data_IF_436410461041
#
_entry.id   IF_436410461041
#
_cell.length_a   1.000
_cell.length_b   1.000
_cell.length_c   1.000
_cell.angle_alpha   90.00
_cell.angle_beta   90.00
_cell.angle_gamma   90.00
#
_symmetry.space_group_name_H-M   'P 1'
#
loop_
_entity.id
_entity.type
_entity.pdbx_description
1 polymer ?
#
# COMPACT_ATOMS: atom_id res chain seq x y z
N UNK A 1 -38.43 4.55 9.94
CA UNK A 1 -37.51 3.82 8.77
C UNK A 1 -36.41 4.14 8.10
N UNK A 2 -36.59 5.47 7.67
CA UNK A 2 -35.89 6.51 7.06
C UNK A 2 -34.52 6.44 8.11
N UNK A 3 -34.62 6.54 9.11
CA UNK A 3 -33.36 6.81 10.20
C UNK A 3 -32.95 5.41 10.50
N UNK A 4 -33.26 4.54 10.18
CA UNK A 4 -32.31 2.98 10.16
C UNK A 4 -31.53 2.40 8.82
N UNK A 5 -32.66 2.95 7.75
CA UNK A 5 -32.25 2.07 6.25
C UNK A 5 -31.32 3.34 5.75
N UNK A 6 -31.01 4.70 5.98
CA UNK A 6 -29.96 5.39 5.72
C UNK A 6 -28.47 5.75 6.58
N UNK A 7 -28.63 5.52 7.55
CA UNK A 7 -27.32 4.84 8.27
C UNK A 7 -26.15 3.27 7.55
N UNK A 8 -27.62 2.62 7.20
CA UNK A 8 -27.12 1.36 6.68
C UNK A 8 -26.78 1.68 5.46
N UNK A 9 -27.09 2.02 4.67
CA UNK A 9 -26.84 2.52 3.31
C UNK A 9 -25.52 3.28 2.59
N UNK A 10 -25.49 3.86 4.26
CA UNK A 10 -24.55 4.89 3.54
C UNK A 10 -22.89 4.62 4.94
N UNK A 11 -23.26 4.08 5.38
CA UNK A 11 -22.36 3.21 6.16
C UNK A 11 -21.68 4.57 7.10
N UNK A 12 -22.09 5.11 7.40
CA UNK A 12 -21.66 6.65 8.40
C UNK A 12 -23.39 6.81 9.45
N UNK A 13 -23.43 6.66 10.55
CA UNK A 13 -24.71 7.28 11.30
C UNK A 13 -25.10 8.81 11.06
N UNK A 14 -26.18 8.93 10.58
CA UNK A 14 -26.69 10.16 10.69
C UNK A 14 -26.25 11.17 11.96
N UNK A 15 -25.92 12.32 11.74
CA UNK A 15 -25.37 12.99 13.17
C UNK A 15 -26.67 13.46 13.68
N UNK A 16 -27.98 13.20 13.58
CA UNK A 16 -29.19 14.01 13.98
C UNK A 16 -29.31 12.89 15.59
N UNK A 17 -28.94 11.49 15.40
CA UNK A 17 -28.91 10.45 16.11
C UNK A 17 -28.32 10.13 17.26
N UNK A 18 -27.05 11.36 17.44
CA UNK A 18 -25.50 11.31 18.22
C UNK A 18 -26.20 12.02 19.75
N UNK A 19 -26.63 11.06 20.62
CA UNK A 19 -26.86 11.78 22.35
C UNK A 19 -24.74 12.28 22.30
N UNK A 20 -25.05 13.00 22.54
CA UNK A 20 -23.48 13.47 23.17
C UNK A 20 -23.02 12.78 24.17
N UNK A 21 -21.75 11.71 23.92
CA UNK A 21 -21.09 11.26 24.63
C UNK A 21 -20.63 9.57 24.24
N UNK A 22 -21.27 9.17 23.25
CA UNK A 22 -20.95 7.89 22.83
C UNK A 22 -19.48 7.97 22.43
N UNK A 23 -18.70 7.16 23.56
CA UNK A 23 -17.68 6.68 23.03
C UNK A 23 -16.93 5.90 22.09
N UNK A 24 -16.21 6.90 21.09
CA UNK A 24 -16.05 6.09 20.07
C UNK A 24 -15.19 4.74 19.63
N UNK A 25 -15.63 3.63 20.29
CA UNK A 25 -14.70 2.19 19.78
C UNK A 25 -14.69 2.80 18.74
N UNK A 26 -13.14 2.08 18.03
CA UNK A 26 -12.70 2.28 16.99
C UNK A 26 -13.45 1.14 15.56
N UNK A 27 -14.07 1.73 15.02
CA UNK A 27 -14.58 0.65 14.43
C UNK A 27 -13.65 -0.39 13.85
N UNK A 28 -14.09 -2.20 14.11
CA UNK A 28 -13.21 -3.40 14.13
C UNK A 28 -12.52 -3.09 12.70
N UNK A 29 -10.80 -3.24 12.86
CA UNK A 29 -10.49 -3.37 11.81
C UNK A 29 -10.11 -4.39 10.56
N UNK A 30 -11.33 -5.26 11.28
CA UNK A 30 -11.50 -6.17 10.14
C UNK A 30 -13.07 -6.22 9.67
N UNK A 31 -13.41 -5.98 8.04
CA UNK A 31 -14.42 -5.62 7.28
C UNK A 31 -15.73 -6.58 7.98
N UNK A 32 -16.61 -5.22 8.13
CA UNK A 32 -18.00 -5.42 9.11
C UNK A 32 -18.35 -6.49 8.68
N UNK A 33 -18.53 -7.76 9.30
CA UNK A 33 -19.34 -9.05 8.87
C UNK A 33 -20.87 -9.09 9.36
N UNK A 34 -21.61 -7.48 9.86
CA UNK A 34 -22.92 -7.56 10.11
C UNK A 34 -23.94 -8.15 9.18
N UNK A 35 -23.39 -7.41 8.08
CA UNK A 35 -24.50 -7.71 6.61
C UNK A 35 -24.14 -9.01 6.09
N UNK A 36 -23.14 -9.58 6.45
CA UNK A 36 -22.77 -11.36 5.95
C UNK A 36 -23.70 -12.13 6.63
N UNK A 37 -23.24 -11.49 8.56
CA UNK A 37 -24.15 -12.52 9.16
C UNK A 37 -25.75 -11.86 9.36
N UNK A 38 -26.13 -11.05 9.03
CA UNK A 38 -27.57 -10.46 8.47
C UNK A 38 -28.46 -11.10 7.55
N UNK A 39 -27.79 -11.67 6.46
CA UNK A 39 -27.91 -12.36 4.85
C UNK A 39 -28.48 -13.24 5.68
N UNK A 40 -26.94 -14.21 6.17
CA UNK A 40 -26.95 -15.51 6.81
C UNK A 40 -28.38 -16.07 7.98
N UNK A 41 -28.29 -14.81 8.29
CA UNK A 41 -29.87 -15.17 9.86
C UNK A 41 -30.75 -14.86 8.75
N UNK A 42 -31.41 -14.44 7.65
CA UNK A 42 -32.48 -13.53 7.22
C UNK A 42 -32.87 -14.92 6.54
N UNK A 43 -31.49 -15.34 5.33
CA UNK A 43 -32.29 -16.76 4.86
C UNK A 43 -33.00 -18.02 5.87
N UNK A 44 -31.72 -18.29 6.55
CA UNK A 44 -31.96 -19.22 7.55
C UNK A 44 -33.36 -19.03 8.35
N UNK A 45 -33.94 -17.59 9.00
CA UNK A 45 -35.36 -17.56 8.97
C UNK A 45 -36.13 -17.61 8.46
N UNK A 46 -36.16 -17.34 6.51
CA UNK A 46 -37.17 -17.42 5.99
C UNK A 46 -37.72 -19.28 5.21
N UNK A 47 -36.26 -20.07 5.60
CA UNK A 47 -36.33 -21.71 5.51
C UNK A 47 -37.02 -21.79 6.33
N UNK A 48 -36.69 -21.46 7.79
CA UNK A 48 -37.48 -21.84 8.78
C UNK A 48 -39.36 -21.59 9.20
N UNK A 49 -38.90 -20.56 8.42
CA UNK A 49 -40.99 -19.64 7.79
C UNK A 49 -41.64 -21.05 7.14
N UNK A 50 -40.47 -21.23 6.07
CA UNK A 50 -41.43 -21.99 4.81
C UNK A 50 -41.51 -23.81 5.01
N UNK A 51 -41.27 -24.21 6.61
CA UNK A 51 -41.55 -24.99 6.98
C UNK A 51 -40.54 -26.03 7.34
N UNK A 52 -39.30 -25.82 6.46
CA UNK A 52 -37.91 -26.59 6.69
C UNK A 52 -37.63 -26.50 8.65
N UNK A 53 -36.98 -27.65 8.83
CA UNK A 53 -36.38 -27.95 10.48
C UNK A 53 -35.29 -27.37 10.45
N UNK A 54 -34.87 -26.58 11.25
CA UNK A 54 -33.77 -25.83 12.22
C UNK A 54 -32.56 -26.22 11.75
N UNK A 55 -31.96 -27.48 12.01
CA UNK A 55 -31.15 -28.43 11.20
C UNK A 55 -30.79 -28.15 9.63
N UNK A 56 -31.66 -28.21 8.67
CA UNK A 56 -31.32 -28.53 7.93
C UNK A 56 -31.73 -26.98 7.36
N UNK A 57 -32.32 -25.86 7.86
CA UNK A 57 -31.94 -24.87 7.37
C UNK A 57 -30.68 -23.51 8.41
N UNK A 58 -30.64 -23.93 8.95
CA UNK A 58 -28.74 -23.70 9.25
C UNK A 58 -27.96 -24.67 8.23
N UNK A 59 -28.15 -25.97 7.91
CA UNK A 59 -26.80 -26.13 6.98
C UNK A 59 -26.98 -25.30 5.33
N UNK A 60 -28.20 -25.14 5.16
CA UNK A 60 -29.03 -24.32 3.65
C UNK A 60 -28.04 -23.19 3.86
N UNK A 61 -28.09 -22.12 4.91
CA UNK A 61 -28.20 -20.59 5.09
C UNK A 61 -26.50 -20.64 5.04
N UNK A 62 -25.92 -21.75 5.68
CA UNK A 62 -24.11 -21.58 5.97
C UNK A 62 -23.56 -22.72 5.15
N UNK A 63 -23.84 -23.21 4.38
CA UNK A 63 -23.22 -24.33 3.59
C UNK A 63 -23.79 -24.34 2.30
N UNK A 64 -24.69 -23.88 1.78
CA UNK A 64 -25.17 -24.01 0.81
C UNK A 64 -25.33 -22.61 -0.35
N UNK A 65 -25.68 -21.99 0.70
CA UNK A 65 -25.20 -19.97 0.11
C UNK A 65 -23.93 -19.93 -0.20
N UNK A 66 -23.30 -20.70 0.74
CA UNK A 66 -21.16 -20.20 0.51
C UNK A 66 -21.24 -21.11 -0.42
N UNK A 67 -21.92 -22.36 -1.14
CA UNK A 67 -21.61 -23.37 -2.34
C UNK A 67 -22.26 -22.41 -3.65
N UNK A 68 -23.56 -22.13 -3.75
CA UNK A 68 -23.74 -21.06 -4.65
C UNK A 68 -22.84 -20.26 -4.77
N UNK A 69 -22.61 -19.63 -3.94
CA UNK A 69 -21.90 -18.05 -4.31
C UNK A 69 -20.02 -18.90 -4.98
N UNK A 70 -19.87 -19.70 -4.50
CA UNK A 70 -19.02 -20.33 -5.16
C UNK A 70 -18.81 -20.93 -6.43
N UNK A 71 -20.34 -21.65 -6.93
CA UNK A 71 -20.90 -21.88 -7.84
C UNK A 71 -20.93 -20.65 -9.43
N UNK A 72 -21.28 -19.43 -8.59
CA UNK A 72 -21.47 -18.30 -9.48
C UNK A 72 -19.69 -17.69 -9.87
N UNK A 73 -18.68 -18.12 -8.71
CA UNK A 73 -17.61 -17.66 -9.25
C UNK A 73 -17.13 -18.75 -9.93
N UNK A 74 -17.48 -19.31 -10.29
CA UNK A 74 -17.02 -20.74 -11.31
C UNK A 74 -17.32 -20.31 -12.57
N UNK A 75 -18.90 -19.97 -13.00
CA UNK A 75 -19.30 -19.91 -13.50
C UNK A 75 -19.37 -18.59 -14.21
N UNK A 76 -18.89 -17.52 -13.44
CA UNK A 76 -17.94 -16.39 -13.73
C UNK A 76 -17.10 -16.62 -14.70
N UNK A 77 -15.42 -17.48 -14.04
CA UNK A 77 -14.05 -17.84 -14.91
C UNK A 77 -14.82 -18.50 -15.77
N UNK A 78 -15.58 -19.40 -16.10
CA UNK A 78 -15.67 -20.39 -17.40
C UNK A 78 -16.76 -19.26 -18.59
N UNK A 79 -17.45 -18.21 -18.10
CA UNK A 79 -17.79 -17.59 -18.70
C UNK A 79 -17.13 -16.20 -19.79
N UNK A 80 -15.58 -15.99 -19.01
CA UNK A 80 -14.89 -15.30 -19.76
C UNK A 80 -13.87 -16.37 -21.09
N UNK A 81 -14.26 -17.05 -21.57
CA UNK A 81 -13.75 -17.89 -22.56
C UNK A 81 -12.57 -16.73 -23.25
N UNK A 82 -12.80 -15.74 -23.82
CA UNK A 82 -11.83 -14.77 -24.31
C UNK A 82 -10.80 -13.97 -23.19
N UNK A 83 -10.68 -14.03 -21.84
CA UNK A 83 -9.69 -13.48 -20.92
C UNK A 83 -9.15 -14.43 -20.53
N UNK A 84 -7.88 -14.21 -20.46
CA UNK A 84 -7.30 -15.55 -19.04
C UNK A 84 -7.74 -14.98 -17.58
N UNK A 85 -8.35 -15.65 -16.28
CA UNK A 85 -8.33 -14.95 -15.64
C UNK A 85 -7.68 -14.44 -14.91
N UNK A 86 -7.51 -13.32 -14.15
CA UNK A 86 -6.57 -12.64 -13.17
C UNK A 86 -6.08 -13.16 -12.05
N UNK A 87 -5.15 -12.93 -11.83
CA UNK A 87 -4.51 -13.63 -10.01
C UNK A 87 -5.35 -13.62 -9.26
N UNK A 88 -5.86 -12.49 -9.36
CA UNK A 88 -7.01 -12.33 -8.04
C UNK A 88 -8.21 -12.86 -8.00
N UNK A 89 -9.00 -13.06 -9.16
CA UNK A 89 -10.18 -13.77 -9.45
C UNK A 89 -9.92 -15.47 -9.29
N UNK A 90 -8.37 -16.11 -9.06
CA UNK A 90 -8.35 -17.20 -8.40
C UNK A 90 -8.36 -17.54 -6.98
N UNK A 91 -7.64 -16.26 -6.65
CA UNK A 91 -7.30 -15.94 -4.93
C UNK A 91 -8.69 -16.24 -4.42
N UNK A 92 -9.59 -15.17 -5.21
CA UNK A 92 -11.03 -15.44 -4.27
C UNK A 92 -11.71 -16.63 -4.18
N UNK A 93 -11.87 -17.25 -5.70
CA UNK A 93 -12.16 -18.77 -5.70
C UNK A 93 -11.55 -19.43 -4.59
N UNK A 94 -10.58 -19.12 -4.51
CA UNK A 94 -9.89 -20.36 -3.33
C UNK A 94 -10.18 -20.07 -2.05
N UNK A 95 -10.67 -18.57 -1.70
CA UNK A 95 -10.78 -18.18 -0.61
C UNK A 95 -12.16 -18.42 -0.60
N UNK A 96 -12.93 -18.96 -0.79
CA UNK A 96 -14.82 -19.31 -1.41
C UNK A 96 -14.46 -20.71 -1.22
N UNK A 97 -13.63 -21.56 -1.88
CA UNK A 97 -13.43 -22.66 -1.45
C UNK A 97 -13.07 -23.51 0.09
N UNK A 98 -12.15 -22.28 0.49
CA UNK A 98 -11.91 -22.54 1.97
C UNK A 98 -13.29 -22.22 3.11
N UNK A 99 -13.48 -21.21 2.99
CA UNK A 99 -14.78 -20.35 3.29
C UNK A 99 -15.80 -21.78 3.55
N UNK A 100 -15.95 -22.07 2.74
CA UNK A 100 -17.17 -23.43 1.97
C UNK A 100 -16.79 -24.34 3.04
N UNK A 101 -15.98 -25.41 2.66
CA UNK A 101 -14.49 -26.00 2.96
C UNK A 101 -14.85 -26.21 5.17
N UNK A 102 -14.52 -24.54 5.70
CA UNK A 102 -14.85 -24.17 6.71
C UNK A 102 -16.19 -24.09 7.54
N UNK A 103 -17.23 -23.77 6.82
CA UNK A 103 -18.70 -23.79 7.07
C UNK A 103 -19.22 -25.31 7.41
N UNK A 104 -18.19 -26.31 5.88
CA UNK A 104 -19.22 -27.40 6.16
C UNK A 104 -18.83 -28.28 7.67
N UNK A 105 -17.40 -27.94 7.58
CA UNK A 105 -16.51 -28.44 8.95
C UNK A 105 -17.21 -27.88 10.27
N UNK A 106 -17.84 -26.69 10.45
CA UNK A 106 -18.27 -26.14 11.49
C UNK A 106 -19.43 -26.80 11.78
N UNK A 107 -20.33 -27.22 10.82
CA UNK A 107 -21.45 -27.93 10.56
C UNK A 107 -22.07 -29.13 10.78
N UNK A 108 -20.37 -29.78 10.62
CA UNK A 108 -20.68 -31.49 10.61
C UNK A 108 -20.62 -32.47 11.86
N UNK A 109 -20.74 -31.79 12.85
CA UNK A 109 -21.70 -32.04 13.90
C UNK A 109 -23.44 -32.58 13.98
N UNK A 110 -23.92 -31.46 13.15
CA UNK A 110 -25.37 -31.42 13.20
C UNK A 110 -25.47 -31.72 11.88
N UNK A 111 -24.64 -31.99 10.67
CA UNK A 111 -25.21 -32.58 9.18
C UNK A 111 -25.46 -33.59 9.37
N UNK A 112 -26.27 -34.11 8.27
CA UNK A 112 -26.62 -35.68 7.67
C UNK A 112 -25.23 -36.03 6.84
N UNK A 113 -24.34 -37.02 7.21
CA UNK A 113 -23.00 -37.97 6.33
C UNK A 113 -23.29 -37.56 4.86
N UNK A 114 -24.37 -37.68 4.23
CA UNK A 114 -24.99 -37.62 2.73
C UNK A 114 -24.48 -36.11 2.53
N UNK A 115 -24.93 -35.55 3.01
CA UNK A 115 -24.57 -33.85 2.75
C UNK A 115 -22.77 -33.37 3.15
N UNK A 116 -22.03 -33.79 3.84
CA UNK A 116 -20.66 -33.39 4.12
C UNK A 116 -20.24 -34.47 2.69
N UNK A 117 -20.10 -35.37 2.50
CA UNK A 117 -19.68 -36.42 1.58
C UNK A 117 -19.81 -35.64 0.18
N UNK A 118 -21.02 -35.26 -0.09
CA UNK A 118 -21.78 -34.40 -1.33
C UNK A 118 -20.90 -32.75 -1.22
N UNK A 119 -20.28 -32.00 0.05
CA UNK A 119 -19.84 -31.15 -0.17
C UNK A 119 -18.23 -30.88 -0.45
N UNK A 120 -17.66 -32.15 0.00
CA UNK A 120 -16.79 -32.93 0.05
C UNK A 120 -15.67 -33.32 -0.96
N UNK A 121 -17.00 -33.84 -1.98
CA UNK A 121 -16.71 -34.06 -3.25
C UNK A 121 -16.74 -32.83 -4.52
N UNK A 122 -17.40 -31.88 -3.69
CA UNK A 122 -17.68 -31.01 -4.28
C UNK A 122 -16.35 -29.77 -4.17
N UNK A 123 -16.19 -29.28 -3.16
CA UNK A 123 -14.61 -28.85 -2.78
C UNK A 123 -13.25 -29.44 -3.04
N UNK A 124 -13.13 -30.83 -3.20
CA UNK A 124 -12.29 -31.43 -3.85
C UNK A 124 -12.03 -30.94 -5.69
N UNK A 125 -13.19 -31.24 -6.12
CA UNK A 125 -13.55 -31.22 -7.66
C UNK A 125 -12.91 -30.00 -7.79
N UNK A 126 -13.00 -28.76 -7.30
CA UNK A 126 -13.07 -27.41 -7.18
C UNK A 126 -11.78 -27.31 -7.00
N UNK A 127 -10.92 -27.58 -6.10
CA UNK A 127 -9.09 -27.57 -5.58
C UNK A 127 -8.34 -28.16 -6.93
N UNK A 128 -9.29 -29.36 -7.50
CA UNK A 128 -8.06 -29.66 -8.35
C UNK A 128 -8.10 -29.06 -10.14
N UNK A 129 -9.77 -28.40 -10.38
CA UNK A 129 -10.32 -27.55 -11.48
C UNK A 129 -9.14 -26.57 -10.97
N UNK A 130 -9.52 -25.72 -10.15
CA UNK A 130 -8.41 -24.33 -9.48
C UNK A 130 -6.99 -24.39 -9.76
N UNK A 131 -6.28 -26.09 -9.08
CA UNK A 131 -4.95 -26.04 -9.55
C UNK A 131 -4.89 -26.36 -11.04
N UNK A 132 -5.77 -26.89 -11.98
CA UNK A 132 -5.64 -27.11 -13.45
C UNK A 132 -5.09 -25.74 -14.01
N UNK A 133 -6.17 -25.24 -13.83
CA UNK A 133 -6.01 -23.32 -14.17
C UNK A 133 -4.89 -22.67 -13.74
N UNK A 134 -4.51 -22.80 -12.36
CA UNK A 134 -3.20 -22.22 -11.79
C UNK A 134 -1.98 -22.76 -13.13
N UNK A 135 -2.03 -24.10 -13.10
CA UNK A 135 -0.85 -24.71 -13.86
C UNK A 135 -1.17 -24.25 -15.40
N UNK A 136 -2.28 -23.65 -16.27
CA UNK A 136 -2.40 -23.77 -17.30
C UNK A 136 -2.09 -22.44 -17.57
N UNK A 137 -2.57 -21.16 -16.81
CA UNK A 137 -1.39 -20.11 -16.18
C UNK A 137 -0.39 -20.02 -16.61
N UNK A 138 0.78 -21.05 -16.34
CA UNK A 138 1.79 -20.34 -15.78
C UNK A 138 2.93 -20.94 -16.84
N UNK A 139 1.83 -21.50 -17.88
CA UNK A 139 2.56 -22.16 -19.45
C UNK A 139 2.19 -20.92 -20.49
N UNK A 140 0.96 -20.27 -20.29
CA UNK A 140 0.63 -18.87 -20.86
C UNK A 140 1.30 -17.79 -20.74
N UNK A 141 1.97 -17.82 -19.38
CA UNK A 141 2.49 -16.12 -18.89
C UNK A 141 3.86 -15.96 -19.36
N UNK A 142 4.55 -17.46 -20.18
CA UNK A 142 6.02 -17.65 -20.54
C UNK A 142 5.78 -17.02 -22.47
N UNK A 143 4.81 -15.88 -22.17
CA UNK A 143 5.17 -15.05 -23.90
C UNK A 143 5.87 -13.81 -23.22
N UNK A 144 7.50 -14.00 -23.34
CA UNK A 144 8.56 -13.07 -22.96
C UNK A 144 7.79 -11.65 -24.35
N UNK A 145 7.94 -10.66 -23.20
CA UNK A 145 8.30 -9.61 -24.05
C UNK A 145 8.83 -9.71 -25.81
N UNK A 146 8.48 -9.46 -26.72
CA UNK A 146 8.89 -9.30 -28.18
C UNK A 146 10.22 -8.69 -27.37
N UNK A 147 11.48 -9.62 -27.99
CA UNK A 147 13.48 -9.06 -27.88
C UNK A 147 12.92 -7.81 -28.35
N UNK A 148 13.45 -6.48 -28.03
CA UNK A 148 13.65 -5.31 -28.50
C UNK A 148 14.90 -5.36 -29.17
N UNK A 149 14.55 -5.46 -30.52
CA UNK A 149 15.52 -5.50 -31.74
C UNK A 149 15.67 -3.87 -31.44
N UNK A 150 17.10 -3.16 -30.95
CA UNK A 150 17.15 -1.81 -31.11
C UNK A 150 17.91 -2.26 -32.93
N UNK A 151 16.91 -1.69 -33.49
CA UNK A 151 16.97 -1.03 -35.25
C UNK A 151 18.14 -0.03 -34.76
N UNK A 152 19.26 -0.15 -35.20
CA UNK A 152 20.87 0.41 -35.19
C UNK A 152 20.47 1.60 -36.76
N UNK A 153 19.60 2.19 -36.76
CA UNK A 153 19.36 3.03 -37.93
C UNK A 153 18.57 4.22 -37.69
N UNK A 154 19.15 4.92 -37.01
CA UNK A 154 18.75 6.72 -37.38
C UNK A 154 19.47 7.63 -36.96
N UNK A 155 20.89 7.46 -37.26
CA UNK A 155 21.89 8.30 -37.24
C UNK A 155 22.88 8.12 -38.25
N UNK A 156 22.66 8.32 -39.58
CA UNK A 156 23.58 7.89 -40.34
C UNK A 156 23.50 9.58 -41.15
N UNK A 157 24.23 10.44 -41.11
CA UNK A 157 25.05 11.60 -41.73
C UNK A 157 25.83 10.80 -43.05
N UNK A 158 25.26 10.89 -44.45
CA UNK A 158 26.40 10.37 -45.10
C UNK A 158 27.47 11.00 -45.37
N UNK A 159 28.53 9.92 -45.95
CA UNK A 159 30.19 10.29 -45.89
C UNK A 159 30.93 10.14 -44.68
N UNK A 160 30.64 9.84 -43.31
CA UNK A 160 31.74 9.50 -42.81
C UNK A 160 32.26 8.39 -42.64
N UNK A 161 31.81 7.33 -43.36
CA UNK A 161 32.29 6.05 -42.83
C UNK A 161 33.85 5.13 -43.75
N UNK A 162 34.01 6.28 -44.30
CA UNK A 162 35.70 5.96 -44.28
C UNK A 162 36.46 6.65 -44.04
N UNK A 163 36.24 7.03 -42.72
CA UNK A 163 37.20 7.73 -41.42
C UNK A 163 37.29 6.77 -40.43
N UNK A 164 36.53 5.69 -39.66
CA UNK A 164 36.60 5.16 -38.90
C UNK A 164 37.26 4.01 -39.18
N UNK A 165 38.79 4.30 -38.35
CA UNK A 165 39.52 2.95 -38.46
C UNK A 165 38.87 2.23 -37.87
N UNK A 166 38.81 0.68 -38.41
CA UNK A 166 38.81 -0.44 -38.16
C UNK A 166 38.86 -0.60 -36.67
N UNK A 167 37.38 -1.11 -36.10
CA UNK A 167 37.25 -0.68 -34.80
C UNK A 167 38.22 -2.32 -34.41
N UNK A 168 39.19 -2.17 -33.43
CA UNK A 168 39.92 -3.20 -32.80
C UNK A 168 39.34 -3.78 -31.75
N UNK A 169 38.43 -2.94 -30.96
CA UNK A 169 38.03 -3.15 -29.79
C UNK A 169 37.26 -4.77 -29.45
N UNK A 170 36.55 -5.34 -30.86
CA UNK A 170 35.79 -6.86 -30.74
C UNK A 170 37.43 -7.62 -30.73
N UNK A 171 38.36 -7.34 -30.90
CA UNK A 171 39.77 -8.33 -30.76
C UNK A 171 40.38 -8.30 -29.51
N UNK A 172 40.08 -7.60 -28.65
CA UNK A 172 40.93 -7.26 -27.31
C UNK A 172 40.25 -8.73 -26.36
N UNK A 173 39.03 -9.19 -26.66
CA UNK A 173 38.56 -10.10 -25.86
C UNK A 173 37.70 -9.36 -24.41
N UNK A 174 36.85 -10.28 -24.07
CA UNK A 174 36.65 -9.40 -23.07
C UNK A 174 37.54 -9.22 -22.00
N UNK A 175 38.11 -8.04 -21.63
CA UNK A 175 38.72 -7.85 -20.19
C UNK A 175 37.54 -8.19 -18.97
N UNK A 176 37.95 -9.39 -18.63
CA UNK A 176 37.28 -9.66 -17.20
C UNK A 176 38.27 -8.67 -16.58
N UNK A 177 37.71 -7.22 -16.24
CA UNK A 177 38.62 -6.61 -14.93
C UNK A 177 37.68 -6.97 -13.91
N UNK A 178 38.74 -7.16 -12.80
CA UNK A 178 38.57 -8.48 -11.88
C UNK A 178 38.12 -6.51 -10.69
N UNK A 179 36.51 -6.64 -11.33
CA UNK A 179 35.83 -5.79 -10.08
C UNK A 179 36.00 -6.37 -8.49
N UNK A 180 36.66 -5.34 -8.03
CA UNK A 180 36.77 -5.26 -6.15
C UNK A 180 35.16 -5.09 -6.01
N UNK A 181 34.93 -6.19 -5.41
CA UNK A 181 33.58 -6.38 -4.77
C UNK A 181 33.67 -5.76 -3.49
N UNK A 182 33.02 -4.22 -3.23
CA UNK A 182 33.04 -3.63 -2.34
C UNK A 182 31.71 -3.76 -1.32
N UNK A 183 32.41 -4.15 0.48
CA UNK A 183 31.55 -4.75 0.94
C UNK A 183 30.58 -3.66 1.77
N UNK A 184 29.04 -4.02 1.55
CA UNK A 184 28.48 -3.21 1.92
C UNK A 184 27.92 -3.70 3.78
N UNK A 185 28.33 -3.05 4.87
CA UNK A 185 27.96 -3.00 6.01
C UNK A 185 26.97 -2.92 6.52
N UNK A 186 25.83 -3.63 6.36
CA UNK A 186 24.73 -3.05 7.42
C UNK A 186 25.41 -2.98 8.78
N UNK A 187 25.58 -3.33 9.37
CA UNK A 187 26.40 -3.13 10.69
C UNK A 187 26.93 -1.80 11.26
N UNK A 188 27.02 -0.83 10.08
CA UNK A 188 27.20 0.32 10.39
C UNK A 188 26.45 1.44 10.91
N UNK A 189 24.74 0.88 10.81
CA UNK A 189 23.51 1.40 10.51
C UNK A 189 23.43 1.31 12.34
N UNK A 190 22.66 2.84 12.85
CA UNK A 190 22.69 3.00 14.32
C UNK A 190 21.23 1.98 14.93
N UNK A 191 21.76 1.49 16.08
CA UNK A 191 20.59 0.63 16.73
C UNK A 191 19.36 1.84 17.12
N UNK A 192 19.36 2.30 17.42
CA UNK A 192 18.50 3.52 17.82
C UNK A 192 18.57 4.95 17.11
N UNK A 193 17.79 5.71 16.54
CA UNK A 193 17.51 6.93 16.26
C UNK A 193 16.81 8.06 17.21
N UNK A 194 18.07 8.77 17.82
CA UNK A 194 17.26 9.48 18.71
C UNK A 194 16.67 11.60 17.99
N UNK A 195 17.32 11.43 17.22
CA UNK A 195 17.23 12.82 16.08
C UNK A 195 17.07 12.67 14.61
N UNK A 196 16.45 14.04 14.31
CA UNK A 196 16.51 14.29 13.09
C UNK A 196 17.74 14.16 12.32
N UNK A 197 18.53 14.73 12.48
CA UNK A 197 19.92 14.39 11.94
C UNK A 197 21.02 12.78 11.90
N UNK A 198 20.61 12.51 12.99
CA UNK A 198 20.54 11.22 13.12
C UNK A 198 19.87 10.39 11.83
N UNK A 199 18.77 10.31 11.61
CA UNK A 199 18.20 10.01 10.61
C UNK A 199 18.29 10.57 9.35
N UNK A 200 18.75 11.57 9.31
CA UNK A 200 19.04 11.91 7.72
C UNK A 200 20.60 11.31 7.56
N UNK A 201 21.88 10.88 7.89
CA UNK A 201 22.73 10.01 8.08
C UNK A 201 22.13 9.12 8.04
N UNK A 202 21.81 7.94 8.52
CA UNK A 202 21.47 6.99 8.63
C UNK A 202 20.21 6.39 7.12
N UNK A 203 19.88 7.62 6.76
CA UNK A 203 18.71 7.42 5.34
C UNK A 203 19.78 7.54 4.19
N UNK A 204 21.14 8.76 4.44
CA UNK A 204 22.29 8.65 3.16
C UNK A 204 22.93 6.95 3.11
N UNK A 205 23.27 6.71 4.21
CA UNK A 205 24.25 5.77 4.38
C UNK A 205 23.20 4.74 3.95
N UNK A 206 21.93 4.14 4.20
CA UNK A 206 20.99 3.13 3.49
C UNK A 206 21.14 3.64 2.11
N UNK A 207 20.97 4.89 1.53
CA UNK A 207 20.95 5.25 0.39
C UNK A 207 21.55 4.46 -0.62
N UNK A 208 23.52 4.94 0.17
CA UNK A 208 24.56 4.39 -0.41
C UNK A 208 24.68 2.87 -0.85
N UNK A 209 24.00 2.17 0.58
CA UNK A 209 24.33 0.73 0.76
C UNK A 209 23.28 -0.09 -0.53
N UNK A 210 22.02 0.67 -0.60
CA UNK A 210 21.68 0.36 -1.67
C UNK A 210 21.66 0.86 -3.28
N UNK A 211 22.38 1.76 -3.35
CA UNK A 211 23.23 2.16 -4.78
C UNK A 211 23.89 1.36 -5.14
N UNK A 212 25.06 0.58 -3.83
CA UNK A 212 26.28 -0.05 -4.05
C UNK A 212 25.57 -1.60 -4.22
N UNK A 213 24.87 -2.12 -3.65
CA UNK A 213 24.37 -3.45 -4.05
C UNK A 213 23.92 -3.70 -5.32
N UNK A 214 22.90 -2.80 -5.73
CA UNK A 214 22.50 -3.01 -6.81
C UNK A 214 23.46 -2.40 -7.88
N UNK A 215 24.57 -2.18 -8.28
CA UNK A 215 25.58 -1.82 -8.73
C UNK A 215 26.24 -2.89 -8.72
N UNK A 216 26.49 -4.10 -7.87
CA UNK A 216 27.23 -5.39 -7.77
C UNK A 216 26.22 -6.96 -7.98
N UNK A 217 24.87 -5.54 -8.48
CA UNK A 217 23.88 -7.28 -8.26
C UNK A 217 23.81 -8.48 -8.90
N UNK A 218 24.92 -8.48 -10.31
CA UNK A 218 25.91 -9.06 -11.19
C UNK A 218 25.92 -10.48 -10.62
N UNK A 219 26.69 -9.78 -9.23
CA UNK A 219 27.84 -10.40 -8.84
C UNK A 219 27.32 -11.11 -7.25
N UNK A 220 26.72 -10.06 -6.79
CA UNK A 220 25.90 -10.75 -5.30
C UNK A 220 24.16 -11.82 -5.32
N UNK A 221 24.19 -12.25 -5.79
CA UNK A 221 23.37 -13.64 -5.82
C UNK A 221 21.98 -13.11 -5.41
N UNK A 222 21.99 -12.32 -4.02
CA UNK A 222 21.08 -11.84 -3.27
C UNK A 222 20.88 -10.86 -3.24
N UNK A 223 21.67 -9.53 -4.35
CA UNK A 223 21.26 -8.13 -3.72
C UNK A 223 19.79 -7.78 -4.01
N UNK A 224 18.97 -8.04 -4.63
CA UNK A 224 17.63 -7.26 -4.21
C UNK A 224 16.83 -7.68 -3.41
N UNK A 225 17.29 -9.23 -2.43
CA UNK A 225 16.38 -9.46 -1.35
C UNK A 225 17.30 -8.54 -0.35
N UNK A 226 18.57 -8.51 -0.43
CA UNK A 226 18.96 -7.65 0.73
C UNK A 226 18.73 -6.09 1.05
N UNK A 227 18.64 -5.36 -0.11
CA UNK A 227 17.84 -4.14 -0.40
C UNK A 227 16.63 -4.06 -0.35
N UNK A 228 15.97 -5.11 -0.39
CA UNK A 228 14.70 -5.12 0.55
C UNK A 228 14.36 -5.28 1.78
N UNK A 229 15.68 -6.24 2.29
CA UNK A 229 15.04 -6.32 3.51
C UNK A 229 15.87 -5.40 4.46
N UNK A 230 16.75 -4.58 4.13
CA UNK A 230 17.63 -3.47 4.48
C UNK A 230 16.85 -2.41 4.72
N UNK A 231 15.68 -2.02 3.56
CA UNK A 231 14.53 -0.98 3.78
C UNK A 231 13.23 -1.49 4.72
N UNK A 232 12.65 -2.89 4.96
CA UNK A 232 11.93 -3.32 5.72
C UNK A 232 12.52 -2.90 6.83
N UNK A 233 14.05 -3.04 7.20
CA UNK A 233 14.45 -2.88 8.56
C UNK A 233 14.52 -1.71 8.90
N UNK A 234 14.75 -0.82 7.72
CA UNK A 234 14.97 1.02 7.87
C UNK A 234 13.33 1.41 8.23
N UNK A 235 12.59 0.69 7.95
CA UNK A 235 11.54 1.31 8.11
C UNK A 235 10.42 0.83 9.36
N UNK A 236 10.47 -0.57 9.84
CA UNK A 236 9.83 -1.31 10.80
C UNK A 236 10.70 -1.05 12.04
N UNK A 237 11.86 -0.89 12.52
CA UNK A 237 12.35 -0.76 13.26
C UNK A 237 13.26 0.39 13.80
N UNK A 238 13.92 0.96 12.83
CA UNK A 238 15.25 2.46 12.65
C UNK A 238 14.49 3.54 13.05
N UNK A 239 13.42 4.22 11.65
CA UNK A 239 12.72 5.03 11.63
C UNK A 239 11.23 5.19 12.76
N UNK A 240 11.32 5.96 12.84
CA UNK A 240 10.18 6.09 14.23
C UNK A 240 9.06 6.86 13.39
N UNK A 241 7.96 5.92 12.96
CA UNK A 241 6.40 6.46 12.36
C UNK A 241 5.96 7.40 12.75
N UNK A 242 5.25 8.68 12.03
CA UNK A 242 4.51 9.95 12.56
C UNK A 242 3.68 9.29 13.53
N UNK A 243 2.73 9.97 14.24
CA UNK A 243 2.19 10.16 15.32
C UNK A 243 1.42 11.03 14.61
N UNK A 244 -0.57 10.27 14.52
CA UNK A 244 -1.50 11.13 14.13
C UNK A 244 -1.61 12.49 13.87
N UNK A 245 -1.94 13.29 13.36
CA UNK A 245 -2.04 14.50 13.36
C UNK A 245 -3.09 15.15 14.58
N UNK A 246 -4.50 14.60 14.66
CA UNK A 246 -5.22 14.65 15.86
C UNK A 246 -4.97 14.22 17.26
N UNK A 247 -3.40 13.78 17.34
CA UNK A 247 -3.23 13.53 18.77
C UNK A 247 -3.12 14.34 19.40
N UNK A 248 -3.12 13.99 20.62
CA UNK A 248 -2.95 14.62 22.01
C UNK A 248 -2.24 15.24 22.33
N UNK A 249 -0.83 15.06 21.81
CA UNK A 249 0.65 15.66 22.27
C UNK A 249 1.01 15.64 21.25
N UNK A 250 0.70 16.35 20.02
CA UNK A 250 1.76 16.83 19.15
C UNK A 250 3.11 16.74 18.70
N UNK A 251 3.16 17.95 19.96
CA UNK A 251 5.15 18.39 20.34
C UNK A 251 5.97 17.10 20.46
N UNK A 252 4.84 15.91 21.10
CA UNK A 252 5.73 14.54 21.29
C UNK A 252 6.02 13.74 20.15
N UNK A 253 5.63 14.37 18.85
CA UNK A 253 6.01 13.77 17.05
C UNK A 253 7.55 13.67 17.18
N UNK A 254 8.43 12.74 16.77
CA UNK A 254 9.35 12.61 16.91
C UNK A 254 10.23 13.43 15.29
N UNK A 255 9.05 13.78 14.53
CA UNK A 255 8.75 14.06 13.38
C UNK A 255 8.45 15.81 13.47
N UNK A 256 8.26 16.73 14.49
CA UNK A 256 7.81 17.66 14.79
C UNK A 256 8.72 18.73 15.73
N UNK A 257 9.92 17.69 15.91
CA UNK A 257 11.17 18.60 16.18
C UNK A 257 11.50 19.71 15.39
N UNK A 258 12.29 21.14 15.99
CA UNK A 258 12.69 21.82 15.01
C UNK A 258 13.77 20.86 13.74
N UNK A 259 13.22 21.42 12.86
CA UNK A 259 14.23 20.65 11.93
C UNK A 259 15.01 21.94 10.60
N UNK A 260 15.93 21.90 10.45
CA UNK A 260 16.37 22.88 9.37
C UNK A 260 16.20 22.44 8.13
N UNK A 261 16.40 23.53 7.42
CA UNK A 261 15.77 23.32 5.83
C UNK A 261 16.93 22.52 5.06
N UNK A 262 18.29 22.33 5.55
CA UNK A 262 18.85 21.44 4.93
C UNK A 262 18.95 20.00 5.24
N UNK A 263 18.66 19.92 6.64
CA UNK A 263 18.17 18.24 6.77
C UNK A 263 16.57 18.11 6.25
N UNK A 264 15.80 18.58 6.31
CA UNK A 264 14.91 18.60 5.73
C UNK A 264 14.63 18.32 4.20
N UNK A 265 15.23 18.64 3.62
CA UNK A 265 15.77 18.46 2.22
C UNK A 265 16.44 17.26 1.94
N UNK A 266 17.47 16.81 2.64
CA UNK A 266 18.22 15.86 2.65
C UNK A 266 17.72 14.26 3.30
N UNK A 267 17.05 14.56 4.29
CA UNK A 267 15.90 13.71 4.29
C UNK A 267 15.04 13.24 3.20
N UNK A 268 14.49 14.13 2.75
CA UNK A 268 13.09 14.18 1.42
C UNK A 268 13.73 13.28 0.35
N UNK A 269 15.14 14.03 0.10
CA UNK A 269 16.16 13.64 -1.27
C UNK A 269 16.28 11.97 -0.92
N UNK A 270 16.94 11.66 0.26
CA UNK A 270 17.20 10.66 1.10
C UNK A 270 16.24 9.54 0.56
N UNK A 271 14.95 9.49 1.39
CA UNK A 271 13.62 8.79 1.02
C UNK A 271 13.52 8.82 -0.07
N UNK A 272 13.11 9.54 -0.88
CA UNK A 272 13.08 9.72 -2.16
C UNK A 272 13.62 8.49 -2.80
N UNK A 273 15.48 8.29 -2.78
CA UNK A 273 16.45 7.36 -3.15
C UNK A 273 16.21 6.74 -2.74
N UNK A 274 15.82 6.07 -1.81
CA UNK A 274 15.47 4.69 -0.99
C UNK A 274 13.70 4.46 -1.55
N UNK A 275 13.32 4.83 -1.85
CA UNK A 275 11.87 4.54 -2.70
C UNK A 275 12.24 4.15 -3.79
N UNK A 276 12.63 4.42 -4.83
CA UNK A 276 13.35 4.10 -5.71
C UNK A 276 14.24 2.58 -6.17
N UNK A 277 15.23 2.82 -5.24
CA UNK A 277 15.89 1.75 -4.71
C UNK A 277 15.12 0.57 -4.03
N UNK A 278 13.83 1.03 -3.33
CA UNK A 278 13.33 -0.56 -2.81
C UNK A 278 12.11 -0.59 -4.03
N UNK A 279 11.48 0.28 -4.71
CA UNK A 279 10.94 -0.45 -5.67
C UNK A 279 11.25 -1.14 -6.91
N UNK A 280 12.69 -0.59 -7.52
CA UNK A 280 13.60 -2.18 -7.78
C UNK A 280 13.76 -3.12 -7.36
N UNK A 281 13.79 -3.13 -6.52
CA UNK A 281 14.38 -4.43 -5.03
C UNK A 281 13.22 -5.19 -5.07
N UNK A 282 12.05 -4.46 -5.03
CA UNK A 282 10.30 -5.08 -5.02
C UNK A 282 10.28 -5.96 -6.06
N UNK A 283 10.37 -4.78 -6.96
CA UNK A 283 10.10 -5.29 -8.65
C UNK A 283 11.03 -6.99 -9.13
N UNK A 284 12.37 -6.15 -8.50
CA UNK A 284 13.09 -7.67 -9.07
C UNK A 284 12.89 -8.83 -8.06
N UNK A 285 12.34 -8.42 -6.59
CA UNK A 285 12.09 -9.88 -6.28
C UNK A 285 10.64 -10.10 -6.73
N UNK A 286 9.91 -9.61 -6.69
CA UNK A 286 8.30 -10.31 -7.07
C UNK A 286 8.59 -10.91 -8.88
N UNK A 287 9.43 -10.65 -9.70
CA UNK A 287 10.07 -11.37 -10.78
C UNK A 287 10.59 -12.64 -10.70
N UNK A 288 11.39 -12.83 -9.85
CA UNK A 288 12.40 -13.98 -9.33
C UNK A 288 11.72 -15.03 -8.45
N UNK A 289 10.42 -14.41 -7.88
CA UNK A 289 9.73 -15.15 -6.43
C UNK A 289 8.69 -14.38 -5.89
N UNK A 290 7.63 -14.43 -6.11
CA UNK A 290 6.38 -13.38 -5.75
C UNK A 290 6.16 -14.70 -4.71
N UNK A 291 6.31 -13.84 -3.27
CA UNK A 291 5.68 -14.75 -2.01
C UNK A 291 4.56 -13.39 -1.43
N UNK A 292 3.52 -14.07 -1.04
CA UNK A 292 2.41 -13.21 -0.31
C UNK A 292 2.69 -12.58 0.98
N UNK A 293 3.94 -13.10 1.49
CA UNK A 293 4.41 -12.27 2.45
C UNK A 293 5.84 -11.20 2.28
N UNK A 294 6.48 -11.02 0.86
CA UNK A 294 6.75 -10.05 0.57
C UNK A 294 5.72 -8.90 -0.47
N UNK A 295 4.79 -9.04 -0.57
CA UNK A 295 3.68 -8.23 -1.15
C UNK A 295 2.94 -7.76 0.18
N UNK A 296 3.34 -8.33 1.20
CA UNK A 296 2.52 -7.51 2.26
C UNK A 296 3.65 -6.62 2.66
N UNK A 297 4.78 -7.22 2.94
CA UNK A 297 6.22 -6.04 3.52
C UNK A 297 6.15 -5.43 2.29
N UNK A 298 6.36 -4.79 1.32
CA UNK A 298 6.20 -4.26 0.14
C UNK A 298 5.47 -2.74 0.21
N UNK A 299 3.94 -3.43 0.05
CA UNK A 299 3.03 -2.35 0.81
C UNK A 299 2.96 -1.47 1.99
N UNK A 300 3.32 -2.40 3.20
CA UNK A 300 3.72 -1.68 4.55
C UNK A 300 4.82 -0.32 4.14
N UNK A 301 5.73 -1.22 3.65
CA UNK A 301 7.19 -0.13 3.68
C UNK A 301 6.62 0.55 3.03
N UNK A 302 6.03 0.53 1.33
CA UNK A 302 5.82 1.81 1.12
C UNK A 302 4.72 3.10 1.47
N UNK A 303 3.72 2.31 2.22
CA UNK A 303 2.69 3.34 2.60
C UNK A 303 3.63 3.81 4.05
N UNK A 304 4.29 3.47 4.57
CA UNK A 304 5.33 3.64 5.80
C UNK A 304 6.50 5.07 5.32
N UNK A 305 6.99 4.80 4.00
CA UNK A 305 7.94 5.82 3.36
C UNK A 305 6.74 7.56 2.85
N UNK A 306 6.21 6.35 3.03
CA UNK A 306 4.65 7.96 2.36
C UNK A 306 4.70 8.79 3.21
N UNK A 307 3.64 8.20 4.47
CA UNK A 307 3.46 8.78 5.58
C UNK A 307 5.14 9.50 6.51
N UNK A 308 5.79 9.07 6.35
CA UNK A 308 7.09 9.99 6.96
C UNK A 308 7.39 11.11 5.79
N UNK A 309 7.13 10.96 4.94
CA UNK A 309 7.43 12.12 3.48
C UNK A 309 6.52 13.06 4.02
N UNK A 310 5.45 12.79 4.23
CA UNK A 310 4.15 13.54 3.98
C UNK A 310 3.94 14.33 5.27
N UNK A 311 3.95 13.64 6.40
CA UNK A 311 4.33 14.24 7.62
C UNK A 311 5.79 15.06 7.44
N UNK A 312 6.97 15.17 7.12
CA UNK A 312 7.95 15.79 6.64
C UNK A 312 7.95 17.08 5.64
N UNK A 313 7.40 16.39 4.70
CA UNK A 313 6.54 17.81 3.71
C UNK A 313 5.34 18.67 4.34
N UNK A 314 4.64 18.52 5.27
CA UNK A 314 3.44 19.44 6.10
C UNK A 314 3.85 20.08 6.85
N UNK A 315 5.05 19.68 8.16
CA UNK A 315 5.48 20.22 9.16
C UNK A 315 6.59 21.82 8.50
N UNK A 316 6.11 23.02 8.67
CA UNK A 316 6.85 24.24 8.36
C UNK A 316 7.86 24.38 9.07
N UNK A 317 9.01 24.90 8.60
CA UNK A 317 10.18 25.38 9.38
C UNK A 317 9.98 26.14 10.62
N UNK A 318 10.76 25.96 11.71
CA UNK A 318 10.29 26.82 13.09
C UNK A 318 10.56 28.55 13.12
N UNK A 319 9.30 29.48 13.41
CA UNK A 319 9.45 30.48 13.22
C UNK A 319 10.77 31.40 13.58
N UNK A 320 11.71 30.69 14.98
CA UNK A 320 12.84 31.56 15.19
C UNK A 320 13.93 30.96 14.42
N UNK A 321 14.01 30.19 13.26
CA UNK A 321 15.39 30.24 12.16
C UNK A 321 14.64 31.24 11.23
N UNK A 322 12.94 31.56 10.61
CA UNK A 322 12.22 32.26 9.74
C UNK A 322 13.03 33.56 9.29
N UNK A 323 13.45 34.15 10.73
CA UNK A 323 13.92 35.75 10.64
C UNK A 323 15.59 35.73 10.23
N UNK A 324 15.72 35.09 10.56
CA UNK A 324 17.50 35.18 10.19
C UNK A 324 17.57 34.41 8.74
N UNK A 325 16.96 33.97 8.14
CA UNK A 325 17.33 33.34 6.77
C UNK A 325 16.87 34.49 5.62
N UNK A 326 17.77 33.95 4.61
CA UNK A 326 17.90 34.91 3.43
C UNK A 326 16.69 34.68 2.80
N UNK A 327 16.36 35.77 1.88
CA UNK A 327 15.05 35.39 1.33
C UNK A 327 14.92 34.09 -0.07
N UNK A 328 16.10 33.44 -0.01
CA UNK A 328 15.79 32.27 -0.94
C UNK A 328 15.17 31.00 -0.19
N UNK A 329 15.63 31.52 0.79
CA UNK A 329 15.08 29.91 2.16
C UNK A 329 13.58 30.28 2.40
N UNK A 330 13.53 31.09 2.45
CA UNK A 330 11.46 31.27 2.95
C UNK A 330 10.92 30.52 1.85
N UNK A 331 11.30 30.37 0.58
CA UNK A 331 10.87 29.78 -0.23
C UNK A 331 10.43 28.49 -0.36
N UNK A 332 11.15 28.09 0.03
CA UNK A 332 11.46 26.40 0.55
C UNK A 332 10.04 26.02 1.53
N UNK A 333 10.17 26.91 2.74
CA UNK A 333 8.90 26.81 3.02
C UNK A 333 7.48 27.06 2.91
N UNK A 334 7.45 27.71 1.85
CA UNK A 334 6.45 28.03 0.75
C UNK A 334 5.06 26.82 1.12
N UNK A 335 6.26 26.21 0.09
CA UNK A 335 5.67 24.51 -0.21
C UNK A 335 4.93 23.92 0.79
N UNK A 336 5.42 23.76 1.73
CA UNK A 336 4.70 23.34 3.18
C UNK A 336 4.02 24.02 3.86
N UNK A 337 4.16 25.51 3.93
CA UNK A 337 2.97 26.33 4.47
C UNK A 337 1.50 25.85 3.78
N UNK A 338 1.47 26.25 2.10
CA UNK A 338 0.88 25.95 1.36
C UNK A 338 0.13 24.30 1.11
N UNK A 339 1.38 23.36 1.44
CA UNK A 339 0.40 21.74 1.69
C UNK A 339 0.05 21.59 2.59
N UNK A 340 0.42 22.37 3.86
CA UNK A 340 -0.35 22.12 5.57
C UNK A 340 -1.49 22.88 5.21
N UNK A 341 -1.79 23.93 4.37
CA UNK A 341 -3.05 25.12 4.18
C UNK A 341 -2.48 26.25 5.33
N UNK A 342 -1.89 26.19 5.92
CA UNK A 342 -0.81 27.49 6.61
C UNK A 342 -0.41 29.10 6.03
N UNK A 343 -0.56 28.80 5.07
CA UNK A 343 0.31 30.09 3.95
C UNK A 343 -1.01 31.20 4.08
N UNK A 344 -2.40 31.20 4.79
CA UNK A 344 -2.74 32.32 5.30
C UNK A 344 -2.62 32.88 6.81
N UNK A 345 -1.91 32.08 7.71
CA UNK A 345 -2.45 31.99 8.95
C UNK A 345 -1.66 33.08 9.82
N UNK A 346 -0.09 33.18 9.28
CA UNK A 346 1.15 33.79 9.68
C UNK A 346 0.73 35.52 9.82
N UNK A 347 -0.48 36.03 9.82
CA UNK A 347 -0.57 37.55 9.98
C UNK A 347 -1.43 38.43 11.09
N UNK A 348 -2.51 37.55 11.98
CA UNK A 348 -2.96 38.28 13.20
C UNK A 348 -3.63 37.37 14.13
N UNK A 349 -2.51 37.51 15.31
CA UNK A 349 -3.10 37.88 16.46
C UNK A 349 -3.86 39.17 16.89
N UNK A 350 -5.10 39.09 16.36
CA UNK A 350 -5.98 40.45 17.22
C UNK A 350 -7.30 40.17 15.91
N UNK A 351 -8.25 39.77 16.80
CA UNK A 351 -9.23 39.81 17.10
C UNK A 351 -10.44 40.34 15.79
N UNK A 352 -10.61 40.03 14.64
CA UNK A 352 -11.16 40.25 13.51
C UNK A 352 -10.57 39.83 12.39
N UNK A 353 -12.53 39.57 11.85
CA UNK A 353 -12.68 38.32 10.93
C UNK A 353 -11.18 38.06 9.97
N UNK A 354 -10.72 36.65 10.82
CA UNK A 354 -9.30 36.49 9.78
C UNK A 354 -9.78 35.79 8.45
N UNK A 355 -9.17 36.72 7.43
CA UNK A 355 -9.34 36.25 6.28
C UNK A 355 -8.67 34.46 6.53
N UNK A 356 -9.39 33.55 6.40
CA UNK A 356 -8.60 32.00 5.65
C UNK A 356 -8.08 32.40 4.77
N UNK A 357 -6.95 32.30 4.46
CA UNK A 357 -5.92 31.57 3.32
C UNK A 357 -7.18 30.99 2.04
N UNK A 358 -6.98 31.15 0.99
CA UNK A 358 -8.27 30.25 -0.07
C UNK A 358 -7.64 28.34 0.15
N UNK A 359 -6.49 28.31 0.71
CA UNK A 359 -5.73 26.91 0.16
C UNK A 359 -6.32 26.19 2.00
N UNK A 360 -7.15 25.29 1.36
CA UNK A 360 -7.14 23.79 2.43
C UNK A 360 -5.94 23.00 2.50
N UNK A 361 -5.53 22.47 3.53
CA UNK A 361 -4.33 21.20 3.60
C UNK A 361 -4.82 20.11 2.27
N UNK A 362 -3.50 19.63 1.88
CA UNK A 362 -3.58 18.48 0.78
C UNK A 362 -3.38 17.55 2.09
N UNK A 363 -4.22 16.42 1.33
CA UNK A 363 -4.31 15.18 2.11
C UNK A 363 -3.81 14.00 1.04
N UNK A 364 -3.66 12.64 1.68
CA UNK A 364 -3.18 11.56 1.21
C UNK A 364 -4.10 10.85 1.21
N UNK A 365 -4.73 10.33 0.53
CA UNK A 365 -6.20 9.14 1.16
C UNK A 365 -5.78 8.13 1.62
N UNK A 366 -6.49 7.55 2.40
CA UNK A 366 -6.15 5.93 2.97
C UNK A 366 -6.54 4.58 2.01
N UNK A 367 -7.81 4.48 1.56
CA UNK A 367 -8.85 3.94 0.64
C UNK A 367 -8.34 2.78 0.52
N UNK A 368 -7.55 2.49 -0.51
CA UNK A 368 -6.97 1.84 -1.33
C UNK A 368 -6.34 1.23 -0.57
N UNK A 369 -5.29 1.60 0.42
CA UNK A 369 -4.19 1.07 0.65
C UNK A 369 -4.66 0.14 1.83
N UNK A 370 -6.13 0.56 2.82
CA UNK A 370 -6.96 0.27 3.73
C UNK A 370 -7.62 -0.77 3.66
N UNK A 371 -7.96 -1.52 2.47
CA UNK A 371 -8.30 -2.59 1.70
C UNK A 371 -7.61 -2.83 1.44
N UNK A 372 -6.78 -2.87 0.53
CA UNK A 372 -5.82 -3.96 0.25
C UNK A 372 -4.82 -4.59 1.23
N UNK A 373 -4.46 -3.33 2.22
CA UNK A 373 -3.49 -4.33 3.32
C UNK A 373 -4.33 -5.13 4.07
N UNK A 374 -5.47 -5.21 4.61
CA UNK A 374 -6.79 -5.88 5.29
C UNK A 374 -6.22 -7.54 4.75
N UNK A 375 -5.97 -7.80 3.83
CA UNK A 375 -5.87 -9.32 3.04
C UNK A 375 -4.26 -9.80 3.16
N UNK A 376 -3.36 -8.86 3.29
CA UNK A 376 -1.85 -8.87 3.53
C UNK A 376 -1.91 -9.95 4.79
N UNK A 377 -0.58 -11.20 3.85
CA UNK A 377 0.18 -11.93 4.88
C UNK A 377 1.26 -11.33 5.71
N UNK A 378 0.67 -10.99 6.61
CA UNK A 378 1.64 -10.42 7.93
C UNK A 378 2.38 -11.12 8.63
N UNK A 379 3.04 -11.70 8.50
CA UNK A 379 3.85 -13.21 9.58
C UNK A 379 4.62 -12.52 11.03
N UNK A 380 5.32 -11.42 10.81
CA UNK A 380 6.16 -10.73 11.27
C UNK A 380 5.53 -9.66 12.47
N UNK A 381 5.00 -9.41 13.88
CA UNK A 381 4.91 -8.61 14.33
C UNK A 381 5.16 -7.15 13.92
N UNK A 382 6.44 -6.77 13.75
CA UNK A 382 6.79 -4.68 13.21
C UNK A 382 6.47 -4.41 12.07
N UNK A 383 5.79 -5.50 11.28
CA UNK A 383 5.42 -5.19 9.77
C UNK A 383 3.49 -5.37 9.68
N UNK A 384 3.31 -5.83 11.47
CA UNK A 384 1.82 -5.74 11.35
C UNK A 384 1.51 -4.31 12.27
N UNK A 385 2.47 -3.62 13.03
CA UNK A 385 2.59 -2.70 13.63
C UNK A 385 3.35 -1.44 13.07
N UNK A 386 3.56 -1.59 11.98
CA UNK A 386 3.79 -0.37 10.47
C UNK A 386 2.62 -0.21 9.85
N UNK A 387 2.17 -1.21 9.91
CA UNK A 387 0.58 -1.16 8.93
C UNK A 387 -0.51 -0.57 9.73
N UNK A 388 -0.31 -0.84 11.36
CA UNK A 388 -1.06 -0.02 11.76
C UNK A 388 -0.91 1.49 12.20
N UNK A 389 0.47 1.62 12.81
CA UNK A 389 0.78 3.28 12.38
C UNK A 389 0.72 3.67 11.26
N UNK A 390 0.84 3.01 10.10
CA UNK A 390 0.85 3.78 9.00
C UNK A 390 -0.77 4.42 8.66
N UNK A 391 -1.98 3.58 9.02
CA UNK A 391 -3.37 3.71 9.02
C UNK A 391 -3.85 4.74 10.05
N UNK A 392 -3.46 4.30 10.97
CA UNK A 392 -4.24 5.61 12.06
C UNK A 392 -3.52 7.19 11.60
N UNK A 393 -2.02 7.30 11.38
CA UNK A 393 -1.81 8.49 10.72
C UNK A 393 -2.39 8.91 9.02
N UNK A 394 -2.94 7.96 8.04
CA UNK A 394 -3.63 8.59 6.82
C UNK A 394 -5.13 8.62 7.53
N UNK A 395 -5.78 8.20 8.31
CA UNK A 395 -6.90 8.31 9.21
C UNK A 395 -6.75 9.42 9.60
N UNK A 396 -5.95 9.75 10.33
CA UNK A 396 -6.29 11.18 11.07
C UNK A 396 -6.21 12.98 10.26
N UNK A 397 -5.66 12.25 8.94
CA UNK A 397 -5.27 13.08 7.68
C UNK A 397 -6.61 13.30 6.89
N UNK A 398 -8.13 12.81 7.46
CA UNK A 398 -9.17 12.72 6.35
C UNK A 398 -10.51 13.22 7.32
N UNK A 399 -9.94 13.23 8.54
CA UNK A 399 -10.69 14.11 9.49
C UNK A 399 -10.93 15.52 9.46
N UNK A 400 -9.04 16.50 8.67
CA UNK A 400 -9.39 17.76 8.92
C UNK A 400 -9.78 18.21 7.50
N UNK A 401 -10.73 18.39 6.69
CA UNK A 401 -11.69 18.45 5.69
C UNK A 401 -10.84 18.92 4.84
N UNK A 402 -10.68 18.10 3.37
CA UNK A 402 -9.39 18.16 2.60
C UNK A 402 -9.09 17.90 1.22
N UNK A 403 -8.21 18.67 0.58
CA UNK A 403 -8.24 19.04 -0.78
C UNK A 403 -7.28 17.16 -0.46
N UNK A 404 -8.29 16.47 -1.38
CA UNK A 404 -7.63 15.24 -1.68
C UNK A 404 -6.71 15.31 -3.00
N UNK A 405 -4.84 15.15 -2.80
CA UNK A 405 -4.47 14.89 -4.03
C UNK A 405 -4.27 12.92 -3.61
N UNK A 406 -4.55 12.93 -5.16
CA UNK A 406 -4.70 11.05 -5.47
C UNK A 406 -5.87 10.52 -5.01
N UNK A 407 -6.92 10.84 -5.20
CA UNK A 407 -8.25 10.04 -4.92
C UNK A 407 -8.58 9.31 -6.03
N UNK A 408 -8.04 8.24 -6.48
CA UNK A 408 -7.96 7.83 -7.93
C UNK A 408 -9.24 6.47 -8.30
N UNK A 409 -10.05 6.31 -6.84
CA UNK A 409 -10.81 5.55 -6.53
C UNK A 409 -12.25 5.61 -6.72
N UNK A 410 -12.49 7.41 -6.34
CA UNK A 410 -13.82 7.97 -5.99
C UNK A 410 -14.33 8.24 -7.46
N UNK A 411 -13.27 9.40 -8.38
CA UNK A 411 -13.32 10.12 -9.30
C UNK A 411 -12.24 9.82 -10.36
N UNK A 412 -13.09 9.70 -11.40
CA UNK A 412 -11.79 9.64 -12.98
C UNK A 412 -11.80 11.65 -13.12
N UNK A 413 -12.37 12.38 -12.49
CA UNK A 413 -12.63 13.82 -12.63
C UNK A 413 -11.73 14.33 -12.09
N UNK A 414 -10.99 15.50 -12.29
CA UNK A 414 -10.29 16.10 -11.30
C UNK A 414 -11.23 17.54 -10.35
N UNK A 415 -10.97 17.00 -8.96
CA UNK A 415 -11.26 17.70 -7.90
C UNK A 415 -10.83 19.40 -8.39
N UNK A 416 -11.62 19.78 -7.10
CA UNK A 416 -11.70 21.57 -7.36
C UNK A 416 -10.64 21.71 -7.15
N UNK A 417 -9.59 21.13 -6.36
CA UNK A 417 -8.08 21.01 -5.84
C UNK A 417 -6.90 21.17 -7.03
N UNK A 418 -7.27 20.15 -8.48
CA UNK A 418 -6.61 20.05 -9.78
C UNK A 418 -6.89 21.33 -10.72
N UNK A 419 -7.95 22.34 -10.41
CA UNK A 419 -8.21 22.61 -10.74
C UNK A 419 -7.77 24.41 -10.31
N UNK A 420 -7.03 24.19 -9.12
CA UNK A 420 -6.15 25.24 -8.68
C UNK A 420 -4.73 25.55 -9.24
N UNK A 421 -4.84 25.75 -10.41
CA UNK A 421 -3.88 26.15 -11.12
C UNK A 421 -3.58 27.94 -11.21
N UNK A 422 -2.67 28.87 -11.23
CA UNK A 422 -2.58 30.21 -11.43
C UNK A 422 -3.32 30.68 -12.31
N UNK A 423 -4.17 31.29 -12.84
CA UNK A 423 -4.88 32.52 -14.18
C UNK A 423 -4.01 33.58 -14.18
#
# INVERSE_FOLDING_TARGET
>A
MYGVLLPFLNQKPLSANDPEGSWHEPLPAAGDRSFALAVERSVRFMLVLSGMEESDASWWSSVNLRQALVECMEEALTAQDLRAPATGEFALLRVGISSLARAAQTQASRAKEPQLREVQAYVERLDAKALNLEHSQRHARSVQPPAWVATDTETRFGGFGRVLLQDVEPLKGEVKHGSLILPCLPSALPAEIKNCSEAAECCRLVSSMLTLMMNQQSRLPHAPASCFALVVHLMARLLPMPLPVDDAQPEACFWATDLTVETKKDLLRSLHMICRGFSAAATALSAARATREADGARTCVAAALVAVMDALLRRPLSSQLAENLAVQERHGDLFSLHYSGQSGQSGSQSGSSGFRGPCQPFVLGSGTFRETSEALLLPQPELAMLRAQALDYFQSLESEGSHAIFNFDQAMTPSSADRAGPR
#
